data_IF_654126503975
#
_entry.id   IF_654126503975
#
_cell.length_a   1.000
_cell.length_b   1.000
_cell.length_c   1.000
_cell.angle_alpha   90.00
_cell.angle_beta   90.00
_cell.angle_gamma   90.00
#
_symmetry.space_group_name_H-M   'P 1'
#
loop_
_entity.id
_entity.type
_entity.pdbx_description
1 polymer ?
#
# COMPACT_ATOMS: atom_id res chain seq x y z
N UNK A 1 13.28 28.41 21.05
CA UNK A 1 13.20 27.38 19.84
C UNK A 1 12.07 26.33 20.30
N UNK A 2 11.00 26.04 19.30
CA UNK A 2 10.16 25.11 20.19
C UNK A 2 10.22 23.63 19.83
N UNK A 3 10.24 22.87 20.10
CA UNK A 3 9.90 21.27 19.76
C UNK A 3 9.11 21.17 18.23
N UNK A 4 8.38 22.38 18.06
CA UNK A 4 7.76 22.04 16.74
C UNK A 4 8.70 22.65 15.67
N UNK A 5 8.85 23.80 15.97
CA UNK A 5 10.15 24.15 15.37
C UNK A 5 11.73 23.54 15.19
N UNK A 6 11.97 22.78 15.90
CA UNK A 6 13.23 21.82 15.17
C UNK A 6 12.48 20.81 14.49
N UNK A 7 11.29 19.70 15.06
CA UNK A 7 10.93 18.54 14.59
C UNK A 7 10.62 18.91 12.85
N UNK A 8 10.39 20.56 12.79
CA UNK A 8 9.89 21.00 11.09
C UNK A 8 11.54 20.69 10.46
N UNK A 9 12.58 21.52 11.13
CA UNK A 9 14.05 21.64 10.69
C UNK A 9 14.27 20.65 10.62
N UNK A 10 14.11 19.34 11.28
CA UNK A 10 14.61 17.80 10.85
C UNK A 10 13.57 17.53 10.12
N UNK A 11 13.00 17.40 9.66
CA UNK A 11 12.18 16.88 8.64
C UNK A 11 12.72 17.66 7.41
N UNK A 12 12.83 18.79 7.21
CA UNK A 12 13.12 19.79 6.08
C UNK A 12 14.63 19.29 5.80
N UNK A 13 15.36 18.83 6.16
CA UNK A 13 16.88 18.26 6.20
C UNK A 13 16.65 16.52 5.74
N UNK A 14 15.45 16.11 6.12
CA UNK A 14 15.48 14.69 5.75
C UNK A 14 14.84 14.81 4.01
N UNK A 15 14.13 15.55 4.03
CA UNK A 15 13.15 16.01 2.28
C UNK A 15 14.88 16.47 1.94
N UNK A 16 15.35 17.54 2.03
CA UNK A 16 16.66 17.81 0.92
C UNK A 16 17.67 16.89 1.04
N UNK A 17 18.11 16.13 1.66
CA UNK A 17 19.14 16.14 2.19
C UNK A 17 19.21 14.15 1.97
N UNK A 18 18.07 13.87 2.07
CA UNK A 18 18.01 12.25 2.23
C UNK A 18 17.07 12.01 1.41
N UNK A 19 15.78 12.87 0.56
CA UNK A 19 15.34 12.00 -0.32
C UNK A 19 14.54 11.57 0.00
N UNK A 20 13.61 11.85 1.66
CA UNK A 20 12.65 11.04 2.45
C UNK A 20 11.37 11.11 1.69
N UNK A 21 10.74 10.31 1.53
CA UNK A 21 9.46 10.47 1.27
C UNK A 21 8.42 10.85 1.89
N UNK A 22 7.13 11.40 1.29
CA UNK A 22 6.56 11.89 2.16
C UNK A 22 5.70 11.22 3.35
N UNK A 23 5.64 9.98 3.44
CA UNK A 23 5.12 9.07 4.20
C UNK A 23 5.71 9.10 5.40
N UNK A 24 7.37 8.37 4.88
CA UNK A 24 8.25 8.82 6.00
C UNK A 24 8.57 9.88 6.65
N UNK A 25 8.14 11.14 6.10
CA UNK A 25 8.09 12.56 7.19
C UNK A 25 6.91 12.83 7.69
N UNK A 26 5.51 12.59 7.24
CA UNK A 26 4.52 12.14 7.83
C UNK A 26 4.45 11.50 9.14
N UNK A 27 5.29 10.11 8.67
CA UNK A 27 5.30 9.25 10.17
C UNK A 27 6.13 9.54 11.17
N UNK A 28 7.56 10.00 10.87
CA UNK A 28 8.49 10.41 11.87
C UNK A 28 7.90 12.12 12.30
N UNK A 29 7.13 13.12 11.89
CA UNK A 29 6.30 14.02 12.48
C UNK A 29 5.21 13.46 13.57
N UNK A 30 4.67 12.58 13.46
CA UNK A 30 3.68 11.99 14.66
C UNK A 30 4.63 11.31 15.25
N UNK A 31 6.23 10.06 15.06
CA UNK A 31 6.09 9.46 16.21
C UNK A 31 7.21 10.94 17.43
N UNK A 32 7.67 11.89 16.74
CA UNK A 32 7.85 12.61 17.24
C UNK A 32 7.25 13.99 18.54
N UNK A 33 6.09 14.13 17.75
CA UNK A 33 4.96 14.78 18.60
C UNK A 33 4.58 14.11 19.33
N UNK A 34 4.29 12.51 19.43
CA UNK A 34 4.06 11.94 20.43
C UNK A 34 4.95 11.23 21.41
N UNK A 35 6.44 11.34 21.14
CA UNK A 35 7.00 11.26 22.05
C UNK A 35 6.94 13.05 22.96
N UNK A 36 7.23 13.66 22.10
CA UNK A 36 6.76 15.22 22.84
C UNK A 36 6.00 15.29 23.86
N UNK A 37 4.59 14.54 23.24
CA UNK A 37 3.38 14.77 24.08
C UNK A 37 3.43 14.02 25.50
N UNK A 38 4.23 12.77 25.11
CA UNK A 38 4.20 11.78 26.32
C UNK A 38 5.39 12.57 27.60
N UNK A 39 6.40 12.91 26.89
CA UNK A 39 7.35 13.77 27.91
C UNK A 39 7.04 15.07 28.51
N UNK A 40 6.37 15.97 27.71
CA UNK A 40 5.73 17.04 28.25
C UNK A 40 4.56 16.94 29.66
N UNK A 41 4.00 15.51 29.32
CA UNK A 41 3.21 15.34 30.62
C UNK A 41 4.06 15.07 31.88
N UNK A 42 5.09 14.56 32.13
CA UNK A 42 6.51 14.60 32.84
C UNK A 42 7.36 15.96 32.98
N UNK A 43 6.92 16.92 32.32
CA UNK A 43 7.59 18.06 32.90
C UNK A 43 8.57 18.36 31.69
N UNK A 44 9.22 17.07 30.71
CA UNK A 44 10.28 16.95 29.76
C UNK A 44 10.21 17.61 28.80
N UNK A 45 11.37 18.45 28.30
CA UNK A 45 10.81 19.15 26.70
C UNK A 45 11.63 18.22 25.83
N UNK A 46 11.24 17.70 24.66
CA UNK A 46 11.86 16.55 23.70
C UNK A 46 13.02 16.84 23.46
N UNK A 47 13.49 18.16 23.35
CA UNK A 47 14.77 18.31 22.68
C UNK A 47 15.59 18.61 23.61
N UNK A 48 15.39 18.23 25.18
CA UNK A 48 15.72 18.24 26.68
C UNK A 48 15.97 17.17 27.21
N UNK A 49 15.44 16.02 26.51
CA UNK A 49 15.11 14.61 27.32
C UNK A 49 16.27 13.83 26.82
N UNK A 50 17.04 13.14 28.18
CA UNK A 50 17.81 12.44 28.54
C UNK A 50 17.64 11.16 27.87
N UNK A 51 18.85 10.17 28.20
CA UNK A 51 18.59 8.64 27.68
C UNK A 51 17.69 8.12 28.51
N UNK A 52 17.31 8.47 29.74
CA UNK A 52 16.64 7.60 30.84
C UNK A 52 15.16 8.14 30.63
N UNK A 53 14.68 9.30 30.18
CA UNK A 53 13.14 9.70 29.83
C UNK A 53 13.07 9.02 28.38
N UNK A 54 13.76 8.93 28.00
CA UNK A 54 13.83 7.95 26.01
C UNK A 54 13.15 6.90 26.25
N UNK A 55 14.10 6.18 27.67
CA UNK A 55 13.80 4.70 27.52
C UNK A 55 12.64 4.76 28.43
N UNK A 56 11.89 5.58 28.95
CA UNK A 56 10.60 5.25 30.07
C UNK A 56 9.64 5.60 28.94
N UNK A 57 9.82 6.50 28.14
CA UNK A 57 9.06 6.50 26.83
C UNK A 57 8.60 5.16 26.57
N UNK A 58 9.93 4.85 25.73
CA UNK A 58 9.83 3.94 25.60
C UNK A 58 9.00 2.41 26.24
N UNK A 59 9.32 2.18 27.36
CA UNK A 59 8.59 1.24 28.48
C UNK A 59 7.31 1.65 28.28
N UNK A 60 6.76 2.98 28.29
CA UNK A 60 5.47 3.31 28.56
C UNK A 60 4.62 3.00 27.09
N UNK A 61 5.21 2.83 25.78
CA UNK A 61 4.58 2.09 24.66
C UNK A 61 4.48 0.97 24.88
N UNK A 62 5.56 0.12 25.41
CA UNK A 62 5.50 -1.49 25.49
C UNK A 62 4.55 -1.72 26.04
N UNK A 63 4.12 -0.68 27.92
CA UNK A 63 2.62 -1.18 28.48
C UNK A 63 1.45 -0.99 27.83
N UNK A 64 1.49 0.07 26.69
CA UNK A 64 0.55 0.28 25.87
C UNK A 64 0.36 -0.78 24.73
N UNK A 65 0.59 -1.99 24.57
CA UNK A 65 0.87 -3.13 24.02
C UNK A 65 0.95 -2.29 22.39
N UNK A 66 2.00 -1.42 22.10
CA UNK A 66 2.06 -0.49 20.76
C UNK A 66 2.75 -1.91 20.06
N UNK A 67 2.91 -2.42 18.94
CA UNK A 67 3.17 -3.32 17.77
C UNK A 67 5.22 -2.90 17.69
N UNK A 68 5.73 -4.22 18.30
CA UNK A 68 7.28 -3.89 18.22
C UNK A 68 7.83 -3.48 16.89
N UNK A 69 6.80 -3.37 15.66
CA UNK A 69 7.05 -2.73 14.57
C UNK A 69 7.27 -0.96 14.34
N UNK A 70 5.95 -0.55 15.32
CA UNK A 70 5.89 0.67 15.73
C UNK A 70 6.95 1.36 16.49
N UNK A 71 7.22 0.37 17.46
CA UNK A 71 8.33 1.20 18.90
C UNK A 71 9.30 1.12 18.17
N UNK A 72 9.92 0.24 17.31
CA UNK A 72 10.77 0.16 16.30
C UNK A 72 11.11 1.19 15.84
N UNK A 73 9.83 1.76 15.11
CA UNK A 73 10.36 2.93 14.15
C UNK A 73 10.23 4.36 14.59
N UNK A 74 9.53 4.56 16.22
CA UNK A 74 9.30 5.26 16.96
C UNK A 74 11.16 5.43 17.33
N UNK A 75 11.50 4.36 18.20
CA UNK A 75 13.14 4.05 17.83
C UNK A 75 13.88 5.04 17.06
N UNK A 76 13.85 4.80 15.75
CA UNK A 76 14.44 5.26 14.73
C UNK A 76 14.26 6.52 14.75
N UNK A 77 12.93 7.22 14.57
CA UNK A 77 12.40 8.63 14.13
C UNK A 77 13.47 9.74 15.55
N UNK A 78 13.53 8.82 16.61
CA UNK A 78 14.20 9.70 17.70
C UNK A 78 15.94 9.64 17.81
N UNK A 79 16.50 8.46 17.75
CA UNK A 79 17.93 8.24 17.22
C UNK A 79 17.95 9.03 15.75
N UNK A 80 17.65 9.64 14.85
CA UNK A 80 17.59 10.71 13.56
C UNK A 80 17.40 11.91 14.06
N UNK A 81 16.39 12.09 15.10
CA UNK A 81 16.24 13.48 15.63
C UNK A 81 17.41 14.14 16.29
N UNK A 82 17.74 13.26 17.39
CA UNK A 82 18.47 13.94 17.95
C UNK A 82 19.86 13.72 17.60
N UNK A 83 20.43 12.69 16.41
CA UNK A 83 21.25 12.52 15.69
C UNK A 83 21.64 13.84 14.76
N UNK A 84 20.32 14.32 14.23
CA UNK A 84 20.29 15.72 14.05
C UNK A 84 20.51 17.04 15.05
N UNK A 85 20.31 16.84 15.93
CA UNK A 85 20.72 18.32 16.77
C UNK A 85 22.05 18.38 17.22
N UNK A 86 22.53 16.84 17.82
CA UNK A 86 23.93 16.92 17.59
C UNK A 86 24.69 17.84 16.91
N UNK A 87 24.52 17.48 15.35
CA UNK A 87 25.36 17.07 14.11
C UNK A 87 24.74 19.06 13.98
N UNK A 88 23.92 19.30 14.19
CA UNK A 88 23.78 20.53 14.36
C UNK A 88 23.95 21.79 15.11
N UNK A 89 24.93 21.18 16.03
CA UNK A 89 25.55 21.83 17.34
C UNK A 89 24.34 22.08 18.21
N UNK A 90 23.23 21.94 18.06
CA UNK A 90 21.84 22.21 19.07
C UNK A 90 21.51 21.15 20.34
N UNK A 91 22.44 20.43 20.52
CA UNK A 91 22.92 19.71 21.75
C UNK A 91 24.27 19.51 21.66
N UNK A 92 24.37 19.10 22.80
CA UNK A 92 26.26 18.58 23.19
C UNK A 92 26.07 17.06 23.12
N UNK A 93 25.36 16.56 22.93
CA UNK A 93 25.36 14.70 23.56
C UNK A 93 24.12 14.34 22.24
N UNK A 94 23.97 12.85 21.95
CA UNK A 94 22.77 12.01 21.41
C UNK A 94 22.55 11.13 22.29
N UNK A 95 21.47 11.67 23.17
CA UNK A 95 20.89 10.46 24.38
C UNK A 95 20.14 9.50 23.78
N UNK A 96 19.78 9.53 22.26
CA UNK A 96 18.95 7.94 21.64
C UNK A 96 20.03 7.29 21.16
N UNK A 97 21.27 7.70 20.81
CA UNK A 97 22.67 7.01 20.33
C UNK A 97 22.54 5.16 20.87
N UNK A 98 22.19 4.93 22.09
CA UNK A 98 22.43 3.97 23.02
C UNK A 98 20.68 3.46 23.23
N UNK A 99 19.58 4.13 22.67
CA UNK A 99 18.36 3.11 22.80
C UNK A 99 18.59 1.66 21.97
N UNK A 100 18.01 0.93 22.76
CA UNK A 100 18.07 -0.61 21.72
C UNK A 100 16.62 -0.73 21.29
N UNK A 101 16.35 -0.97 19.99
CA UNK A 101 15.19 -1.47 19.23
C UNK A 101 14.76 -2.72 19.89
N UNK A 102 13.48 -2.65 20.09
CA UNK A 102 12.95 -4.57 20.36
C UNK A 102 13.38 -4.76 19.29
N UNK A 103 13.74 -5.98 19.64
CA UNK A 103 13.83 -7.70 18.52
C UNK A 103 12.39 -7.74 17.97
N UNK A 104 12.14 -7.39 16.58
CA UNK A 104 11.14 -7.93 16.11
C UNK A 104 11.54 -9.11 16.00
N UNK A 105 10.89 -10.22 16.21
CA UNK A 105 10.23 -11.56 15.75
C UNK A 105 10.13 -11.17 14.17
N UNK A 106 10.72 -12.35 13.37
CA UNK A 106 10.66 -12.07 12.15
C UNK A 106 9.18 -13.37 12.41
N UNK A 107 8.19 -12.47 12.35
CA UNK A 107 6.79 -13.98 11.89
C UNK A 107 7.16 -13.99 10.33
N UNK A 108 6.63 -15.92 10.03
CA UNK A 108 7.05 -16.01 8.93
C UNK A 108 6.14 -15.41 7.40
N UNK A 109 6.03 -15.18 6.94
CA UNK A 109 5.15 -14.17 6.43
C UNK A 109 3.97 -14.95 5.81
N UNK A 110 3.40 -14.66 6.65
CA UNK A 110 1.67 -14.79 6.08
C UNK A 110 1.52 -15.11 4.56
N UNK A 111 1.73 -15.62 3.38
CA UNK A 111 0.62 -15.72 2.38
C UNK A 111 -0.08 -16.64 2.07
N UNK A 112 -1.36 -16.08 1.01
CA UNK A 112 -2.28 -16.71 0.79
C UNK A 112 -1.87 -17.61 -0.02
N UNK A 113 -2.60 -18.52 -0.02
CA UNK A 113 -2.69 -19.81 -0.86
C UNK A 113 -3.71 -19.76 -1.99
N UNK A 114 -3.28 -19.99 -3.37
CA UNK A 114 -3.94 -19.81 -4.20
C UNK A 114 -5.33 -20.39 -4.37
N UNK A 115 -5.67 -21.37 -3.05
CA UNK A 115 -6.81 -21.50 -2.82
C UNK A 115 -7.87 -20.73 -2.04
N UNK A 116 -6.75 -19.86 -1.45
CA UNK A 116 -7.40 -18.53 -0.42
C UNK A 116 -7.67 -17.44 -1.57
N UNK A 117 -6.97 -17.31 -2.44
CA UNK A 117 -7.28 -15.77 -3.38
C UNK A 117 -7.75 -16.41 -4.27
N UNK A 118 -8.24 -18.00 -4.62
CA UNK A 118 -9.27 -18.04 -5.33
C UNK A 118 -10.88 -17.71 -4.80
N UNK A 119 -10.78 -18.29 -3.35
CA UNK A 119 -11.93 -18.11 -2.66
C UNK A 119 -12.50 -16.77 -2.68
N UNK A 120 -11.49 -15.84 -2.42
CA UNK A 120 -11.65 -14.32 -2.60
C UNK A 120 -12.33 -13.67 -3.66
N UNK A 121 -11.50 -14.43 -4.82
CA UNK A 121 -11.84 -13.79 -6.30
C UNK A 121 -13.32 -14.52 -6.35
N UNK A 122 -13.93 -15.81 -5.90
CA UNK A 122 -15.13 -16.25 -6.24
C UNK A 122 -16.14 -15.66 -5.95
N UNK A 123 -15.77 -15.20 -4.33
CA UNK A 123 -17.03 -14.85 -3.38
C UNK A 123 -17.32 -13.54 -3.90
N UNK A 124 -16.00 -12.45 -4.66
CA UNK A 124 -16.25 -11.28 -5.17
C UNK A 124 -16.94 -11.40 -6.18
N UNK A 125 -17.33 -12.40 -7.02
CA UNK A 125 -17.84 -12.47 -8.46
C UNK A 125 -18.99 -13.05 -7.96
N UNK A 126 -19.37 -14.21 -7.10
CA UNK A 126 -20.90 -14.22 -6.77
C UNK A 126 -21.72 -13.41 -6.15
N UNK A 127 -20.67 -12.33 -5.37
CA UNK A 127 -21.29 -10.79 -4.93
C UNK A 127 -21.69 -10.05 -5.98
N UNK A 128 -21.10 -9.81 -6.74
CA UNK A 128 -21.31 -9.45 -8.48
C UNK A 128 -22.73 -9.48 -9.25
N UNK A 129 -22.57 -11.05 -9.35
CA UNK A 129 -23.72 -11.80 -10.13
C UNK A 129 -24.97 -11.89 -9.60
N UNK A 130 -24.83 -11.69 -8.25
CA UNK A 130 -26.35 -11.64 -7.55
C UNK A 130 -27.33 -10.48 -8.03
N UNK A 131 -28.55 -11.17 -8.30
CA UNK A 131 -29.62 -10.57 -9.21
C UNK A 131 -30.38 -9.24 -8.52
N UNK A 132 -30.56 -8.59 -9.42
CA UNK A 132 -30.74 -6.57 -9.73
C UNK A 132 -31.68 -6.43 -8.58
N UNK A 133 -32.91 -7.64 -8.72
CA UNK A 133 -34.31 -7.42 -7.77
C UNK A 133 -33.63 -7.10 -6.46
N UNK A 134 -32.86 -7.66 -5.60
CA UNK A 134 -32.94 -8.14 -4.61
C UNK A 134 -31.31 -7.17 -3.91
N UNK A 135 -30.86 -6.31 -4.49
CA UNK A 135 -29.49 -5.74 -4.17
C UNK A 135 -29.73 -4.43 -4.44
N UNK A 136 -29.44 -3.72 -3.60
CA UNK A 136 -29.55 -1.95 -3.79
C UNK A 136 -28.63 -1.69 -5.06
N UNK A 137 -28.19 -0.58 -6.01
CA UNK A 137 -27.35 0.09 -7.03
C UNK A 137 -25.87 0.35 -5.94
N UNK A 138 -26.34 0.98 -5.13
CA UNK A 138 -24.99 0.88 -3.77
C UNK A 138 -24.19 -0.09 -3.44
N UNK A 139 -24.81 -0.88 -3.42
CA UNK A 139 -24.16 -2.74 -2.96
C UNK A 139 -23.49 -3.13 -3.87
N UNK A 140 -24.53 -2.87 -5.24
CA UNK A 140 -23.66 -3.61 -6.45
C UNK A 140 -22.86 -3.10 -7.14
N UNK A 141 -22.49 -1.20 -6.85
CA UNK A 141 -21.28 -0.69 -7.03
C UNK A 141 -20.36 -1.21 -6.22
N UNK A 142 -20.71 -1.60 -4.95
CA UNK A 142 -19.40 -1.89 -4.31
C UNK A 142 -18.83 -3.06 -4.49
N UNK A 143 -19.81 -4.51 -4.26
CA UNK A 143 -19.93 -5.47 -4.89
C UNK A 143 -18.40 -5.63 -6.52
N UNK A 144 -19.11 -5.13 -7.87
CA UNK A 144 -18.17 -4.99 -8.67
C UNK A 144 -16.90 -3.91 -8.49
N UNK A 145 -16.78 -2.86 -7.81
CA UNK A 145 -15.54 -1.82 -7.43
C UNK A 145 -14.68 -3.02 -6.67
N UNK A 146 -15.17 -3.86 -5.85
CA UNK A 146 -14.12 -5.01 -4.95
C UNK A 146 -13.71 -6.10 -5.99
N UNK A 147 -14.43 -6.68 -6.57
CA UNK A 147 -13.78 -7.54 -7.78
C UNK A 147 -12.47 -6.86 -9.00
N UNK A 148 -12.84 -5.61 -9.00
CA UNK A 148 -12.14 -5.01 -9.67
C UNK A 148 -10.56 -4.62 -9.15
N UNK A 149 -10.69 -4.44 -8.20
CA UNK A 149 -9.85 -3.60 -6.86
C UNK A 149 -8.64 -5.65 -6.82
N UNK A 150 -9.66 -6.35 -6.49
CA UNK A 150 -9.07 -8.22 -6.50
C UNK A 150 -8.76 -8.51 -7.73
N UNK A 151 -8.73 -8.48 -8.72
CA UNK A 151 -8.25 -9.06 -10.16
C UNK A 151 -7.34 -7.91 -10.53
N UNK A 152 -7.28 -6.49 -10.04
CA UNK A 152 -6.54 -6.03 -10.43
C UNK A 152 -5.24 -5.82 -9.53
N UNK A 153 -5.48 -6.10 -7.99
CA UNK A 153 -3.90 -6.13 -7.75
C UNK A 153 -3.28 -8.01 -7.67
N UNK A 154 -4.19 -8.75 -7.88
CA UNK A 154 -3.93 -10.17 -8.04
C UNK A 154 -3.10 -9.98 -9.76
N UNK A 155 -3.60 -9.83 -10.47
CA UNK A 155 -2.70 -9.52 -12.03
C UNK A 155 -1.65 -9.00 -12.26
N UNK A 156 -1.63 -7.69 -11.37
CA UNK A 156 -0.19 -6.58 -11.75
C UNK A 156 0.41 -6.52 -10.47
N UNK A 157 0.26 -7.10 -9.06
CA UNK A 157 0.75 -6.92 -7.89
C UNK A 157 0.88 -5.26 -7.50
N UNK A 158 0.25 -4.34 -7.87
CA UNK A 158 0.24 -2.71 -7.96
C UNK A 158 0.02 -2.56 -6.11
N UNK A 159 1.10 -1.36 -6.36
CA UNK A 159 0.93 -0.96 -4.19
C UNK A 159 -0.23 -0.48 -4.28
N UNK A 160 -0.95 -0.84 -3.14
CA UNK A 160 -2.62 -0.35 -2.99
C UNK A 160 -2.29 1.49 -3.10
N UNK A 161 -1.39 1.97 -2.67
CA UNK A 161 -1.55 3.58 -3.21
C UNK A 161 -1.55 3.66 -4.30
N UNK A 162 -0.95 2.85 -5.78
CA UNK A 162 -1.32 2.56 -6.89
C UNK A 162 -2.09 2.43 -7.56
N UNK A 163 -2.63 1.42 -7.10
CA UNK A 163 -4.30 0.88 -7.28
C UNK A 163 -4.77 1.56 -7.22
N UNK A 164 -5.20 2.12 -5.73
CA UNK A 164 -6.48 3.21 -5.71
C UNK A 164 -6.33 4.88 -6.18
N UNK A 165 -5.07 4.69 -6.94
CA UNK A 165 -4.95 6.64 -7.68
C UNK A 165 -4.83 5.80 -9.20
N UNK A 166 -5.34 4.69 -10.12
CA UNK A 166 -5.50 4.27 -11.14
C UNK A 166 -5.75 5.74 -11.66
N UNK A 167 -5.71 6.00 -12.86
CA UNK A 167 -6.64 6.89 -14.07
C UNK A 167 -7.78 6.71 -14.52
N UNK A 168 -8.73 7.02 -14.73
CA UNK A 168 -10.32 6.36 -15.48
C UNK A 168 -9.58 6.37 -16.75
N UNK A 169 -9.06 6.88 -17.63
CA UNK A 169 -8.46 6.46 -19.00
C UNK A 169 -8.02 5.28 -19.01
N UNK A 170 -7.71 4.33 -18.17
CA UNK A 170 -6.71 3.01 -17.77
C UNK A 170 -8.01 2.08 -19.26
N UNK A 171 -9.25 1.97 -18.28
CA UNK A 171 -10.15 1.15 -19.28
C UNK A 171 -10.21 1.58 -20.58
N UNK A 172 -9.51 2.01 -21.55
CA UNK A 172 -9.43 2.36 -22.87
C UNK A 172 -8.06 1.72 -23.42
N UNK A 173 -6.93 1.25 -22.61
CA UNK A 173 -6.17 0.52 -22.68
C UNK A 173 -6.32 -0.37 -23.89
N UNK A 174 -5.96 -0.49 -24.60
CA UNK A 174 -6.09 -1.21 -25.87
C UNK A 174 -5.03 -2.43 -26.29
N UNK A 175 -3.91 -2.37 -25.39
CA UNK A 175 -2.67 -3.28 -25.84
C UNK A 175 -3.08 -4.42 -24.08
N UNK A 176 -3.61 -4.00 -23.45
CA UNK A 176 -3.81 -5.08 -21.76
C UNK A 176 -2.40 -3.99 -20.88
N UNK A 177 -2.03 -3.28 -21.77
CA UNK A 177 -0.59 -2.96 -20.75
C UNK A 177 -0.86 -1.48 -20.06
N UNK A 178 -0.53 -1.53 -18.41
CA UNK A 178 -0.78 0.03 -18.44
C UNK A 178 0.41 0.46 -17.87
N UNK A 179 0.90 1.78 -17.95
CA UNK A 179 1.35 2.62 -17.07
C UNK A 179 1.41 2.67 -15.82
N UNK A 180 2.53 2.78 -15.04
CA UNK A 180 2.44 2.69 -13.63
C UNK A 180 3.67 3.26 -13.19
N UNK A 181 2.92 4.65 -12.43
CA UNK A 181 4.42 5.85 -11.82
C UNK A 181 4.46 5.31 -10.36
N UNK A 182 5.55 5.07 -10.25
CA UNK A 182 6.22 4.35 -9.13
C UNK A 182 6.94 4.98 -7.97
N UNK A 183 7.89 4.40 -7.06
CA UNK A 183 8.29 5.76 -5.90
C UNK A 183 9.71 6.82 -7.09
N UNK A 184 9.22 7.68 -6.84
CA UNK A 184 10.38 8.71 -7.50
C UNK A 184 9.98 8.92 -8.76
N UNK A 185 9.01 8.60 -9.40
CA UNK A 185 8.58 9.05 -10.83
C UNK A 185 8.86 7.93 -11.48
N UNK A 186 9.32 7.03 -11.07
CA UNK A 186 9.96 5.79 -12.40
C UNK A 186 8.46 5.35 -12.38
N UNK A 187 8.47 4.81 -14.21
CA UNK A 187 7.57 4.56 -14.93
C UNK A 187 7.31 3.00 -15.20
N UNK A 188 6.87 2.26 -14.92
CA UNK A 188 7.06 0.72 -15.38
C UNK A 188 5.74 -0.01 -16.14
N UNK A 189 5.50 -0.73 -17.40
CA UNK A 189 4.70 -1.42 -17.51
C UNK A 189 4.27 -2.04 -16.63
N UNK A 190 2.96 -2.69 -16.91
CA UNK A 190 2.13 -3.75 -16.51
C UNK A 190 1.27 -4.50 -17.30
N UNK A 191 1.29 -6.24 -17.41
CA UNK A 191 0.07 -6.40 -18.02
C UNK A 191 -1.39 -6.39 -17.25
N UNK A 192 -2.55 -6.55 -17.88
CA UNK A 192 -3.63 -6.87 -17.68
C UNK A 192 -4.05 -7.78 -18.05
N UNK A 193 -4.72 -9.25 -17.30
CA UNK A 193 -5.29 -10.58 -17.58
C UNK A 193 -6.49 -9.99 -18.08
N UNK A 194 -7.36 -11.43 -19.16
CA UNK A 194 -9.07 -11.17 -19.37
C UNK A 194 -9.69 -10.90 -18.27
N UNK A 195 -9.34 -11.16 -16.93
CA UNK A 195 -10.48 -11.67 -16.00
C UNK A 195 -10.79 -9.91 -15.48
N UNK A 196 -9.10 -9.06 -15.28
CA UNK A 196 -8.93 -8.24 -14.67
C UNK A 196 -9.87 -7.19 -16.03
N UNK A 197 -9.05 -7.23 -16.56
CA UNK A 197 -10.40 -6.37 -17.79
C UNK A 197 -11.95 -6.41 -17.80
N UNK A 198 -12.54 -7.97 -17.55
CA UNK A 198 -13.71 -8.40 -17.49
C UNK A 198 -14.28 -7.38 -16.40
N UNK A 199 -13.68 -7.57 -15.08
CA UNK A 199 -13.85 -6.94 -14.12
C UNK A 199 -13.93 -5.86 -14.18
N UNK A 200 -12.86 -4.36 -14.54
CA UNK A 200 -12.95 -3.56 -14.93
C UNK A 200 -14.16 -2.81 -15.87
N UNK A 201 -14.74 -3.73 -16.75
CA UNK A 201 -15.76 -3.29 -17.51
C UNK A 201 -17.13 -3.13 -16.88
N UNK A 202 -17.14 -4.26 -16.27
CA UNK A 202 -18.59 -4.45 -15.21
C UNK A 202 -18.59 -3.37 -13.80
N UNK A 203 -17.34 -3.21 -13.13
CA UNK A 203 -17.04 -2.25 -12.76
C UNK A 203 -17.73 -0.49 -13.16
N UNK A 204 -16.82 -0.59 -13.98
CA UNK A 204 -17.15 1.30 -14.69
C UNK A 204 -18.72 1.18 -15.43
N UNK A 205 -19.77 -0.04 -15.66
CA UNK A 205 -20.88 -0.07 -16.53
C UNK A 205 -22.05 0.09 -15.13
N UNK A 206 -21.79 -0.35 -13.66
CA UNK A 206 -22.35 -0.05 -12.31
C UNK A 206 -21.92 1.27 -11.94
N UNK A 207 -20.77 1.71 -12.01
CA UNK A 207 -20.34 3.01 -11.20
C UNK A 207 -20.82 4.14 -11.96
N UNK A 208 -21.30 4.19 -13.03
CA UNK A 208 -21.76 5.29 -14.68
C UNK A 208 -23.80 5.35 -14.38
N UNK A 209 -23.87 3.99 -13.69
CA UNK A 209 -25.12 4.14 -13.48
C UNK A 209 -25.78 4.70 -12.27
N UNK A 210 -26.93 5.59 -12.81
CA UNK A 210 -27.55 6.31 -11.65
C UNK A 210 -29.22 5.01 -11.33
N UNK A 211 -29.55 5.76 -10.20
CA UNK A 211 -30.59 4.95 -9.25
C UNK A 211 -31.54 4.91 -10.62
N UNK A 212 -32.09 5.84 -11.46
CA UNK A 212 -33.20 5.91 -12.60
C UNK A 212 -32.86 4.79 -13.80
N UNK A 213 -31.57 4.34 -13.67
CA UNK A 213 -31.03 3.15 -14.81
C UNK A 213 -30.05 4.09 -15.93
N UNK A 214 -30.34 5.21 -16.02
CA UNK A 214 -29.48 6.14 -16.72
C UNK A 214 -28.21 6.28 -16.21
N UNK A 215 -27.23 5.42 -17.60
CA UNK A 215 -25.71 5.57 -17.38
C UNK A 215 -24.66 7.12 -17.53
N UNK A 216 -24.29 8.05 -16.87
CA UNK A 216 -23.71 9.30 -16.91
C UNK A 216 -22.33 8.91 -16.57
N UNK A 217 -21.43 8.96 -17.15
CA UNK A 217 -20.17 9.28 -16.50
C UNK A 217 -19.62 10.19 -15.39
N UNK A 218 -18.96 8.94 -14.49
CA UNK A 218 -19.03 10.06 -13.11
C UNK A 218 -18.09 10.44 -13.16
N UNK A 219 -17.46 11.16 -14.19
CA UNK A 219 -16.56 12.40 -14.51
C UNK A 219 -15.26 12.44 -13.26
N UNK A 220 -14.13 12.64 -13.84
CA UNK A 220 -13.25 12.99 -12.68
C UNK A 220 -12.32 12.24 -13.45
N UNK A 221 -10.82 11.90 -12.73
CA UNK A 221 -9.53 11.77 -13.06
C UNK A 221 -9.45 9.85 -13.07
N UNK A 222 -10.30 9.74 -11.76
CA UNK A 222 -9.69 8.54 -11.34
C UNK A 222 -10.89 7.25 -11.35
N UNK A 223 -9.95 5.83 -11.47
CA UNK A 223 -10.95 4.84 -11.79
C UNK A 223 -11.59 4.28 -10.49
N UNK A 224 -11.41 4.76 -9.36
CA UNK A 224 -12.07 4.51 -8.18
C UNK A 224 -12.27 5.67 -7.48
N UNK A 225 -13.09 6.83 -7.97
CA UNK A 225 -13.81 7.48 -7.24
C UNK A 225 -14.31 8.02 -5.97
N UNK A 226 -14.11 8.84 -5.39
CA UNK A 226 -14.88 8.73 -3.86
C UNK A 226 -15.23 10.29 -3.39
N UNK A 227 -15.70 10.33 -2.42
CA UNK A 227 -16.08 11.74 -1.55
C UNK A 227 -14.38 11.92 -0.91
N UNK A 228 -13.82 11.36 -0.91
CA UNK A 228 -12.16 11.75 0.33
C UNK A 228 -11.77 12.86 -0.29
N UNK A 229 -11.22 13.45 0.56
CA UNK A 229 -9.95 14.52 -0.05
C UNK A 229 -9.10 14.55 -1.25
N UNK A 230 -8.95 13.17 -1.42
CA UNK A 230 -7.97 12.84 -2.57
C UNK A 230 -8.71 12.54 -3.89
N UNK A 231 -10.45 12.33 -3.35
CA UNK A 231 -11.07 12.17 -4.57
C UNK A 231 -11.30 10.65 -4.99
N UNK A 232 -10.16 9.97 -4.84
CA UNK A 232 -10.50 8.19 -5.20
C UNK A 232 -10.45 7.62 -3.74
N UNK A 233 -10.67 6.43 -4.18
CA UNK A 233 -10.84 5.49 -3.09
C UNK A 233 -9.51 5.53 -1.67
N UNK A 234 -10.19 5.68 -0.52
CA UNK A 234 -8.79 5.51 0.39
C UNK A 234 -8.46 3.77 0.53
N UNK A 235 -7.13 3.71 0.85
CA UNK A 235 -6.52 3.14 1.49
C UNK A 235 -7.30 2.46 2.60
N UNK A 236 -7.59 2.91 3.57
CA UNK A 236 -8.41 2.38 4.81
C UNK A 236 -9.68 1.81 4.26
N UNK A 237 -10.19 2.48 3.46
CA UNK A 237 -12.09 2.05 2.87
C UNK A 237 -11.59 0.42 2.29
N UNK A 238 -10.21 0.45 1.52
CA UNK A 238 -10.18 -0.61 0.70
C UNK A 238 -9.95 -1.78 1.43
N UNK A 239 -8.93 -1.96 2.61
CA UNK A 239 -8.35 -2.52 3.40
C UNK A 239 -9.82 -3.14 5.07
N UNK A 240 -10.44 -2.38 4.79
CA UNK A 240 -11.81 -2.41 5.76
C UNK A 240 -13.06 -3.32 4.75
N UNK A 241 -13.35 -2.91 3.77
CA UNK A 241 -14.03 -4.22 2.42
C UNK A 241 -13.41 -5.29 2.00
N UNK A 242 -12.11 -4.99 2.06
CA UNK A 242 -11.34 -6.54 1.79
C UNK A 242 -11.66 -7.36 2.75
N UNK A 243 -11.56 -6.92 4.29
CA UNK A 243 -11.76 -7.81 5.66
C UNK A 243 -13.33 -8.38 5.84
N UNK A 244 -13.78 -7.31 5.00
CA UNK A 244 -15.33 -7.67 5.33
C UNK A 244 -15.56 -9.22 4.42
N UNK A 245 -15.49 -8.92 3.32
CA UNK A 245 -14.59 -9.93 1.88
C UNK A 245 -14.55 -11.06 2.70
N UNK A 246 -13.12 -10.95 3.13
CA UNK A 246 -12.47 -12.60 3.66
C UNK A 246 -13.48 -13.21 4.60
N UNK A 247 -14.01 -12.35 5.93
CA UNK A 247 -15.12 -13.00 6.72
C UNK A 247 -15.74 -13.57 5.58
N UNK A 248 -16.51 -13.13 4.69
CA UNK A 248 -17.19 -14.18 3.47
C UNK A 248 -17.02 -15.34 2.68
N UNK A 249 -15.53 -15.14 2.68
CA UNK A 249 -14.81 -15.63 2.07
C UNK A 249 -14.70 -16.88 3.08
N UNK A 250 -14.91 -16.91 4.39
CA UNK A 250 -14.22 -18.12 5.47
C UNK A 250 -13.11 -17.79 5.64
N UNK A 251 -12.18 -16.90 5.68
CA UNK A 251 -10.66 -16.93 5.71
C UNK A 251 -10.90 -15.00 7.05
N UNK A 252 -9.46 -15.58 7.56
CA UNK A 252 -9.71 -14.83 8.99
C UNK A 252 -8.83 -13.37 8.30
N UNK A 253 -9.85 -12.00 8.59
CA UNK A 253 -9.60 -10.36 8.65
C UNK A 253 -8.30 -10.61 8.48
N UNK A 254 -7.65 -10.97 9.69
CA UNK A 254 -6.04 -11.00 10.03
C UNK A 254 -5.42 -11.41 9.33
N UNK A 255 -5.14 -12.22 8.16
CA UNK A 255 -4.95 -12.60 7.26
C UNK A 255 -4.23 -12.37 5.94
N UNK A 256 -5.76 -11.04 5.55
CA UNK A 256 -5.80 -10.51 4.52
C UNK A 256 -5.85 -9.44 4.32
N UNK A 257 -5.20 -8.68 3.45
CA UNK A 257 -4.70 -7.20 2.97
C UNK A 257 -4.25 -6.96 1.82
N UNK A 258 -4.24 -5.77 1.11
CA UNK A 258 -3.68 -5.41 0.03
C UNK A 258 -2.27 -5.54 -0.08
N UNK A 259 -1.38 -5.93 0.90
CA UNK A 259 0.31 -5.97 1.18
C UNK A 259 0.28 -7.26 0.88
N UNK A 260 -0.53 -8.36 1.74
CA UNK A 260 -0.74 -9.53 1.38
C UNK A 260 -0.89 -10.14 0.06
N UNK A 261 -2.31 -9.94 -0.56
CA UNK A 261 -2.47 -9.93 -1.97
C UNK A 261 -1.12 -9.89 -2.82
N UNK A 262 -0.76 -8.20 -2.45
CA UNK A 262 0.66 -8.41 -3.54
C UNK A 262 1.57 -9.55 -3.24
N UNK A 263 1.78 -9.61 -2.28
CA UNK A 263 3.04 -10.98 -1.60
C UNK A 263 2.31 -11.95 -2.31
N UNK A 264 1.25 -12.27 -1.91
CA UNK A 264 0.50 -13.84 -2.88
C UNK A 264 0.76 -13.92 -4.40
N UNK A 265 0.46 -12.58 -5.26
CA UNK A 265 0.76 -12.35 -6.63
C UNK A 265 2.51 -12.67 -6.88
N UNK A 266 3.37 -12.54 -6.30
CA UNK A 266 5.02 -12.31 -6.30
C UNK A 266 5.27 -13.86 -5.90
N UNK A 267 5.04 -14.21 -5.09
CA UNK A 267 5.21 -15.31 -4.64
C UNK A 267 4.75 -16.67 -4.82
N UNK A 268 3.38 -17.01 -5.69
CA UNK A 268 2.70 -17.62 -6.67
C UNK A 268 3.10 -17.29 -7.74
N UNK A 269 3.54 -16.41 -9.09
CA UNK A 269 4.46 -16.16 -9.97
C UNK A 269 6.11 -17.41 -9.80
N UNK A 270 6.47 -16.66 -8.82
CA UNK A 270 7.92 -17.52 -8.07
C UNK A 270 7.49 -19.32 -8.64
N UNK A 271 6.50 -19.81 -7.82
CA UNK A 271 6.45 -21.48 -7.80
C UNK A 271 5.73 -21.44 -8.86
N UNK A 272 5.04 -20.77 -10.35
CA UNK A 272 4.92 -21.31 -11.20
C UNK A 272 6.34 -21.29 -12.19
N UNK A 273 7.55 -20.67 -11.68
CA UNK A 273 8.61 -20.55 -12.40
C UNK A 273 9.29 -19.81 -12.86
N UNK A 274 8.43 -18.62 -12.87
CA UNK A 274 9.26 -17.05 -13.03
C UNK A 274 9.90 -16.56 -12.52
N UNK A 275 10.92 -15.98 -13.17
CA UNK A 275 12.30 -15.46 -12.97
C UNK A 275 11.95 -14.58 -12.07
N UNK A 276 12.88 -14.31 -10.95
CA UNK A 276 12.79 -13.50 -10.05
C UNK A 276 12.90 -12.04 -10.70
N UNK A 277 13.62 -12.17 -11.31
CA UNK A 277 14.23 -10.23 -11.69
C UNK A 277 13.05 -10.07 -12.51
N UNK A 278 12.29 -10.71 -13.38
CA UNK A 278 10.81 -10.27 -13.83
C UNK A 278 10.03 -9.98 -12.98
N UNK A 279 9.89 -10.63 -12.31
CA UNK A 279 8.71 -10.51 -10.97
C UNK A 279 9.32 -9.00 -9.91
N UNK A 280 10.49 -8.92 -10.07
CA UNK A 280 11.02 -7.62 -9.09
C UNK A 280 10.95 -6.72 -9.91
N UNK A 281 10.85 -6.47 -11.31
CA UNK A 281 10.75 -5.42 -12.16
C UNK A 281 8.89 -5.55 -12.39
N UNK A 282 8.16 -5.90 -12.47
CA UNK A 282 6.53 -5.88 -12.43
C UNK A 282 6.72 -5.43 -10.80
N UNK A 283 7.11 -5.77 -10.12
CA UNK A 283 6.72 -4.69 -8.52
C UNK A 283 7.55 -3.62 -8.08
N UNK A 284 8.40 -3.08 -9.45
CA UNK A 284 8.63 -1.78 -8.94
C UNK A 284 9.91 -1.46 -7.88
N UNK A 285 10.46 -2.87 -7.96
CA UNK A 285 12.08 -2.97 -6.66
C UNK A 285 12.95 -1.91 -7.69
N UNK A 286 13.93 -0.96 -7.14
CA UNK A 286 14.54 0.58 -7.35
C UNK A 286 15.34 -0.17 -7.33
N UNK A 287 16.11 -1.17 -7.67
CA UNK A 287 18.12 -1.59 -7.57
C UNK A 287 18.56 -2.30 -8.91
N UNK A 288 17.50 -2.32 -10.05
CA UNK A 288 18.11 -2.73 -11.35
C UNK A 288 18.06 -1.91 -12.08
N UNK A 289 19.50 -0.62 -12.78
CA UNK A 289 19.18 0.04 -13.32
C UNK A 289 19.56 -0.74 -15.16
N UNK A 290 18.74 -0.71 -15.81
CA UNK A 290 18.75 -0.65 -17.20
C UNK A 290 17.02 -0.21 -17.63
N UNK A 291 16.46 0.72 -17.90
CA UNK A 291 15.13 1.30 -18.52
C UNK A 291 14.99 1.63 -19.93
N UNK A 292 16.32 1.38 -21.37
CA UNK A 292 16.88 1.75 -22.43
C UNK A 292 16.80 1.11 -23.27
N UNK A 293 16.69 -0.28 -23.75
CA UNK A 293 16.75 -0.61 -24.77
C UNK A 293 15.86 -1.74 -25.16
N UNK A 294 14.75 -2.53 -24.41
CA UNK A 294 13.95 -3.50 -24.78
C UNK A 294 12.71 -3.62 -24.70
N UNK A 295 12.32 -2.68 -24.82
CA UNK A 295 10.83 -2.14 -24.89
C UNK A 295 10.29 -3.14 -25.79
N UNK A 296 10.02 -3.80 -27.21
CA UNK A 296 9.61 -5.00 -27.69
C UNK A 296 9.56 -6.57 -27.28
N UNK A 297 10.92 -6.80 -27.34
CA UNK A 297 10.94 -7.89 -26.35
C UNK A 297 10.33 -8.11 -24.98
N UNK A 298 10.36 -7.61 -24.22
CA UNK A 298 10.09 -7.47 -22.86
C UNK A 298 8.53 -7.54 -23.06
N UNK A 299 7.59 -6.60 -23.48
CA UNK A 299 6.39 -6.75 -23.71
C UNK A 299 5.49 -8.01 -23.67
N UNK A 300 6.59 -8.85 -24.47
CA UNK A 300 5.64 -10.19 -24.87
C UNK A 300 6.15 -11.22 -24.14
N UNK A 301 7.33 -11.07 -23.09
CA UNK A 301 7.70 -12.03 -22.17
C UNK A 301 6.90 -11.82 -21.26
N UNK A 302 6.40 -10.18 -20.76
CA UNK A 302 5.45 -9.86 -19.57
C UNK A 302 4.17 -10.53 -19.64
N UNK A 303 3.88 -10.27 -20.85
CA UNK A 303 2.33 -10.85 -21.75
C UNK A 303 2.33 -12.48 -21.16
N UNK A 304 3.10 -13.13 -21.82
CA UNK A 304 3.49 -14.65 -22.06
C UNK A 304 3.54 -15.27 -20.58
N UNK A 305 4.48 -13.87 -19.53
CA UNK A 305 4.68 -14.84 -18.01
C UNK A 305 3.12 -14.51 -17.57
N UNK A 306 2.93 -13.55 -17.46
CA UNK A 306 1.47 -13.55 -17.03
C UNK A 306 0.19 -14.52 -17.22
N UNK A 307 -0.14 -14.68 -18.82
CA UNK A 307 -0.96 -15.48 -19.26
C UNK A 307 -0.32 -16.71 -18.99
N UNK A 308 0.66 -17.03 -18.87
CA UNK A 308 1.26 -19.24 -18.94
C UNK A 308 1.59 -19.35 -17.35
N UNK A 309 2.14 -18.33 -16.70
CA UNK A 309 2.68 -18.52 -15.24
C UNK A 309 1.64 -18.09 -14.02
N UNK A 310 0.48 -16.70 -14.50
CA UNK A 310 -0.44 -16.39 -13.70
C UNK A 310 -0.67 -17.65 -12.51
N UNK A 311 -1.37 -17.78 -11.90
CA UNK A 311 -2.28 -19.13 -10.57
C UNK A 311 -3.66 -19.35 -11.48
N UNK A 312 -4.36 -18.13 -11.73
CA UNK A 312 -5.96 -17.78 -12.33
C UNK A 312 -5.46 -16.96 -13.57
N UNK A 313 -4.30 -17.73 -14.72
CA UNK A 313 -4.79 -16.53 -15.94
C UNK A 313 -5.90 -17.34 -16.74
N UNK A 314 -5.52 -16.53 -17.90
CA UNK A 314 -6.47 -16.77 -18.99
C UNK A 314 -6.41 -18.57 -19.53
N UNK A 315 -7.56 -19.11 -18.67
CA UNK A 315 -7.49 -20.39 -19.57
C UNK A 315 -8.10 -20.49 -21.35
N UNK A 316 -7.26 -20.87 -22.01
CA UNK A 316 -7.37 -21.09 -23.26
C UNK A 316 -8.68 -22.11 -23.82
#
# INVERSE_FOLDING_TARGET
MTNQDLIRRFLDMLASERGASANTLSAYRSDLEDAGSVLAKAGIDLAAADTEALRDFLQKLQKRQVSAATTARKTSALRQFFRFLYGEGLRADDPAGRLKSPRQGRPLPKVLSIDDVTRLLDQASRDTEREMSDVSLPARQRAARMLALLELIYATGLRVSELIALPDSLWRARERLIVVKGKGGKERLVPLTEKAMAALKVWRLLRDQRPDGTVVSAGGPWLFPSDSESGHLTRQAFARDLKELALRSGLSPQAVSPHVLRHAFASHLLQNGADLRIVQQLLGHADIATTQIYTHVLDERLKSMVRDLHPLGDDD
#
